data_IF_381413110436
#
_entry.id   IF_381413110436
#
_cell.length_a   1.000
_cell.length_b   1.000
_cell.length_c   1.000
_cell.angle_alpha   90.00
_cell.angle_beta   90.00
_cell.angle_gamma   90.00
#
_symmetry.space_group_name_H-M   'P 1'
#
loop_
_entity.id
_entity.type
_entity.pdbx_description
1 polymer ?
#
# COMPACT_ATOMS: atom_id res chain seq x y z
N UNK A 1 37.05 -7.37 16.00
CA UNK A 1 37.36 -5.61 15.76
C UNK A 1 35.99 -5.17 17.21
N UNK A 2 36.29 -4.69 18.11
CA UNK A 2 35.82 -3.85 19.39
C UNK A 2 35.72 -2.15 18.80
N UNK A 3 33.92 -2.03 19.19
CA UNK A 3 33.08 -0.91 18.99
C UNK A 3 32.47 -0.27 20.24
N UNK A 4 32.44 0.86 20.79
CA UNK A 4 31.66 1.29 21.45
C UNK A 4 31.53 2.08 21.25
N UNK A 5 30.26 2.95 20.63
CA UNK A 5 29.93 4.46 20.24
C UNK A 5 28.27 4.63 20.10
N UNK A 6 28.13 5.90 20.71
CA UNK A 6 26.57 6.37 20.77
C UNK A 6 26.44 7.28 19.83
N UNK A 7 25.24 7.27 19.09
CA UNK A 7 24.94 8.52 18.27
C UNK A 7 23.29 8.88 18.71
N UNK A 8 22.80 9.92 17.75
CA UNK A 8 21.62 10.72 17.65
C UNK A 8 20.22 10.09 16.54
N UNK A 9 19.68 9.76 16.76
CA UNK A 9 19.07 9.30 14.89
C UNK A 9 17.37 9.33 15.46
N UNK A 10 16.97 10.36 14.51
CA UNK A 10 15.53 10.38 14.74
C UNK A 10 14.92 9.69 13.43
N UNK A 11 13.59 8.96 13.99
CA UNK A 11 12.80 8.37 13.00
C UNK A 11 11.49 9.48 13.02
N UNK A 12 10.95 9.15 11.62
CA UNK A 12 9.57 10.09 11.34
C UNK A 12 8.01 8.90 10.70
N UNK A 13 9.04 7.47 10.91
CA UNK A 13 7.90 7.03 10.73
C UNK A 13 7.69 5.53 11.80
N UNK A 14 8.35 5.76 13.16
CA UNK A 14 8.53 5.30 14.40
C UNK A 14 9.46 3.57 14.46
N UNK A 15 10.69 3.87 13.44
CA UNK A 15 11.31 2.55 13.47
C UNK A 15 12.87 2.80 12.90
N UNK A 16 13.76 1.91 13.38
CA UNK A 16 15.20 2.10 13.09
C UNK A 16 15.38 1.05 12.09
N UNK A 17 16.26 0.91 11.39
CA UNK A 17 16.69 -0.27 10.12
C UNK A 17 18.07 -0.30 10.74
N UNK A 18 18.65 -1.67 10.06
CA UNK A 18 20.16 -1.99 9.84
C UNK A 18 20.60 -2.91 8.86
N UNK A 19 20.89 -1.75 7.68
CA UNK A 19 20.86 -3.18 6.94
C UNK A 19 22.14 -2.54 5.54
N UNK A 20 22.69 -3.14 4.72
CA UNK A 20 23.33 -3.04 3.52
C UNK A 20 22.69 -2.34 2.56
N UNK A 21 22.81 -1.44 1.70
CA UNK A 21 22.10 -0.65 0.86
C UNK A 21 22.31 -1.16 -0.61
N UNK A 22 23.43 -1.97 -1.03
CA UNK A 22 23.60 -2.78 -2.18
C UNK A 22 22.74 -3.61 -2.03
N UNK A 23 22.37 -4.40 -0.92
CA UNK A 23 21.89 -5.63 -1.40
C UNK A 23 20.22 -5.69 -1.22
N UNK A 24 19.95 -4.38 -0.34
CA UNK A 24 18.77 -4.04 -0.35
C UNK A 24 18.32 -2.45 -1.58
N UNK A 25 18.81 -2.50 -3.03
CA UNK A 25 18.80 -1.57 -4.26
C UNK A 25 17.76 -2.19 -5.11
N UNK A 26 17.47 -3.73 -5.06
CA UNK A 26 16.42 -4.13 -5.30
C UNK A 26 14.91 -3.20 -5.03
N UNK A 27 14.74 -2.84 -3.82
CA UNK A 27 13.35 -2.34 -2.89
C UNK A 27 13.09 -0.69 -3.22
N UNK A 28 14.27 -0.14 -3.99
CA UNK A 28 13.96 1.15 -4.54
C UNK A 28 12.51 1.26 -5.38
N UNK A 29 11.90 0.42 -5.66
CA UNK A 29 10.81 0.64 -6.22
C UNK A 29 9.30 0.38 -5.47
N UNK A 30 10.04 -0.28 -4.30
CA UNK A 30 8.57 -1.11 -3.34
C UNK A 30 8.06 0.31 -2.33
N UNK A 31 7.09 0.44 -2.28
CA UNK A 31 6.00 0.95 -1.34
C UNK A 31 7.16 2.00 -0.15
N UNK A 32 6.69 2.90 0.11
CA UNK A 32 7.23 3.40 1.17
C UNK A 32 7.49 3.06 2.65
N UNK A 33 6.42 2.06 3.05
CA UNK A 33 6.32 1.64 3.94
C UNK A 33 6.45 0.01 3.66
N UNK A 34 7.00 -0.74 2.79
CA UNK A 34 7.00 -2.15 2.68
C UNK A 34 7.32 -3.00 3.65
N UNK A 35 8.09 -2.52 4.28
CA UNK A 35 9.04 -3.05 5.79
C UNK A 35 8.08 -3.66 6.20
N UNK A 36 6.74 -3.04 7.03
CA UNK A 36 5.66 -3.09 7.56
C UNK A 36 4.81 -4.34 6.91
N UNK A 37 5.04 -4.65 5.70
CA UNK A 37 4.23 -5.43 4.91
C UNK A 37 4.50 -7.26 5.71
N UNK A 38 4.40 -8.10 6.15
CA UNK A 38 4.44 -9.57 7.48
C UNK A 38 5.53 -10.00 6.34
N UNK A 39 4.77 -10.62 5.06
CA UNK A 39 5.61 -11.61 4.12
C UNK A 39 6.71 -10.73 3.47
N UNK A 40 7.19 -9.62 3.53
CA UNK A 40 8.11 -8.62 2.42
C UNK A 40 8.89 -8.90 3.89
N UNK A 41 8.25 -8.01 5.14
CA UNK A 41 9.39 -8.19 6.76
C UNK A 41 10.16 -9.85 6.31
N UNK A 42 9.12 -10.51 6.28
CA UNK A 42 9.57 -11.99 6.75
C UNK A 42 10.29 -12.38 5.33
N UNK A 43 10.56 -12.58 4.77
CA UNK A 43 11.37 -12.61 3.27
C UNK A 43 12.46 -11.52 3.50
N UNK A 44 12.59 -10.57 3.50
CA UNK A 44 13.79 -9.65 3.72
C UNK A 44 14.70 -10.13 5.17
N UNK A 45 13.88 -10.19 6.72
CA UNK A 45 15.04 -10.29 7.32
C UNK A 45 15.05 -11.62 7.36
N UNK A 46 14.37 -12.53 7.03
CA UNK A 46 14.59 -14.27 7.37
C UNK A 46 15.85 -14.44 6.00
N UNK A 47 16.33 -13.89 5.09
CA UNK A 47 17.62 -13.06 4.20
C UNK A 47 18.85 -12.51 4.90
N UNK A 48 18.56 -12.40 6.12
CA UNK A 48 19.13 -12.11 7.00
C UNK A 48 19.93 -10.12 6.29
N UNK A 49 19.02 -9.60 5.14
CA UNK A 49 19.47 -8.33 4.99
C UNK A 49 19.10 -7.55 5.48
N UNK A 50 18.49 -7.43 7.00
CA UNK A 50 17.62 -6.23 7.36
C UNK A 50 17.23 -6.53 8.83
N UNK A 51 18.14 -5.58 10.01
CA UNK A 51 17.50 -5.60 11.22
C UNK A 51 16.38 -3.99 11.38
N UNK A 52 15.22 -4.77 12.00
CA UNK A 52 14.15 -2.99 11.67
C UNK A 52 13.35 -3.56 13.52
N UNK A 53 13.12 -2.60 14.02
CA UNK A 53 12.31 -2.24 15.02
C UNK A 53 11.45 -1.08 15.41
N UNK A 54 10.20 -1.50 15.98
CA UNK A 54 9.29 -0.65 16.05
C UNK A 54 9.65 0.43 17.72
N UNK A 55 9.70 1.78 17.63
CA UNK A 55 9.77 2.05 19.20
C UNK A 55 9.03 3.03 19.90
N UNK A 56 7.90 2.92 19.14
CA UNK A 56 6.69 3.12 19.33
C UNK A 56 5.93 4.51 19.32
N UNK A 57 6.75 4.87 18.48
CA UNK A 57 6.24 6.33 18.12
C UNK A 57 7.46 7.40 17.38
N UNK A 58 7.30 8.28 16.78
CA UNK A 58 8.21 9.23 15.58
C UNK A 58 9.13 10.05 17.10
N UNK A 59 10.16 10.51 16.80
CA UNK A 59 11.13 11.00 17.98
C UNK A 59 12.52 10.93 17.85
N UNK A 60 13.37 11.44 18.31
CA UNK A 60 14.65 11.46 18.60
C UNK A 60 15.44 10.67 19.70
N UNK A 61 16.13 9.23 19.11
CA UNK A 61 16.47 8.37 20.09
C UNK A 61 18.24 8.22 20.05
N UNK A 62 18.49 8.22 21.35
CA UNK A 62 19.56 7.78 21.74
C UNK A 62 20.36 6.72 21.48
N UNK A 63 21.14 5.76 20.49
CA UNK A 63 21.51 4.48 20.16
C UNK A 63 23.03 4.35 20.37
N UNK A 64 22.92 3.43 21.33
CA UNK A 64 24.51 2.43 21.13
C UNK A 64 25.09 1.67 20.91
N UNK A 65 26.08 1.53 19.84
CA UNK A 65 26.25 0.60 19.17
C UNK A 65 27.81 0.28 19.72
N UNK A 66 27.64 -1.46 19.77
CA UNK A 66 28.64 -1.86 20.24
C UNK A 66 28.67 -3.55 20.26
N UNK A 67 29.85 -3.82 20.62
CA UNK A 67 30.43 -5.47 20.63
C UNK A 67 30.39 -6.36 21.94
N UNK A 68 30.48 -5.28 22.63
CA UNK A 68 30.62 -5.74 24.50
C UNK A 68 29.29 -5.75 25.11
N UNK A 69 28.02 -5.79 24.74
CA UNK A 69 26.81 -6.25 25.28
C UNK A 69 26.62 -4.99 26.06
N UNK A 70 25.89 -5.42 27.18
CA UNK A 70 25.11 -4.15 28.01
C UNK A 70 25.74 -4.38 28.93
N UNK A 71 26.44 -3.05 29.88
CA UNK A 71 27.03 -2.67 30.83
C UNK A 71 26.14 -3.20 32.13
N UNK A 72 26.23 -3.13 33.32
CA UNK A 72 25.71 -3.57 34.54
C UNK A 72 24.70 -3.03 34.57
N UNK A 73 24.61 -1.30 34.51
CA UNK A 73 23.83 0.01 35.22
C UNK A 73 22.71 -0.49 33.76
N UNK A 74 22.85 -0.63 32.79
CA UNK A 74 22.15 -0.39 31.69
C UNK A 74 21.13 -2.33 31.52
N UNK A 75 21.92 -3.09 32.41
CA UNK A 75 21.09 -4.53 32.29
C UNK A 75 19.76 -4.20 33.50
N UNK A 76 20.16 -3.80 34.59
CA UNK A 76 18.97 -2.79 35.76
C UNK A 76 18.03 -2.45 34.61
N UNK A 77 17.65 -1.61 33.75
CA UNK A 77 16.98 -0.33 33.28
C UNK A 77 16.61 -1.20 32.02
N UNK A 78 17.28 -2.30 31.31
CA UNK A 78 16.32 -3.26 30.19
C UNK A 78 15.52 -3.76 30.07
N UNK A 79 14.69 -3.10 29.06
CA UNK A 79 13.10 -3.64 28.84
C UNK A 79 13.39 -4.76 27.77
N UNK A 80 11.91 -4.45 26.83
CA UNK A 80 12.11 -5.07 25.58
C UNK A 80 13.63 -5.51 25.07
N UNK A 81 14.07 -6.87 24.50
CA UNK A 81 14.67 -6.93 23.96
C UNK A 81 14.24 -8.05 22.59
N UNK A 82 14.93 -8.16 21.31
CA UNK A 82 15.19 -9.03 20.27
C UNK A 82 16.70 -9.44 19.67
N UNK A 83 16.56 -10.42 19.42
CA UNK A 83 17.78 -10.82 18.19
C UNK A 83 17.58 -11.10 17.06
N UNK A 84 18.20 -10.52 16.58
CA UNK A 84 17.89 -10.58 14.90
C UNK A 84 19.42 -11.27 13.69
N UNK A 85 19.01 -11.92 13.02
CA UNK A 85 20.46 -12.26 12.44
C UNK A 85 20.31 -11.33 10.99
N UNK A 86 22.19 -10.87 10.87
CA UNK A 86 22.42 -10.35 10.09
C UNK A 86 23.21 -10.49 8.80
N UNK A 87 23.82 -10.84 7.69
CA UNK A 87 24.67 -10.89 6.81
C UNK A 87 25.20 -9.72 6.13
N UNK A 88 26.41 -9.11 6.98
CA UNK A 88 27.46 -7.89 6.62
C UNK A 88 28.35 -8.41 5.12
N UNK A 89 27.95 -7.34 4.77
CA UNK A 89 28.81 -7.60 3.10
C UNK A 89 30.38 -7.39 3.33
N UNK A 90 30.32 -6.44 4.57
CA UNK A 90 31.49 -5.34 4.87
C UNK A 90 31.56 -4.54 6.01
N UNK A 91 30.24 -3.36 6.02
CA UNK A 91 29.71 -2.82 6.42
C UNK A 91 28.51 -2.32 6.34
N UNK A 92 27.69 -1.54 7.09
CA UNK A 92 26.24 -1.93 7.32
C UNK A 92 25.16 0.00 7.48
N UNK A 93 24.57 -0.07 7.31
CA UNK A 93 24.00 1.52 7.63
C UNK A 93 22.99 1.10 8.81
N UNK A 94 22.84 2.16 9.76
CA UNK A 94 21.55 2.32 10.54
C UNK A 94 20.95 4.14 10.47
N UNK A 95 19.78 3.45 9.74
CA UNK A 95 18.82 4.78 9.55
C UNK A 95 17.52 4.71 10.35
N UNK A 96 17.25 5.69 10.58
CA UNK A 96 15.43 6.48 10.89
C UNK A 96 14.51 5.84 10.24
N UNK A 97 14.31 5.59 8.53
CA UNK A 97 13.44 5.66 7.58
C UNK A 97 13.82 6.32 6.16
N UNK A 98 15.06 6.95 6.33
CA UNK A 98 15.10 7.71 4.87
C UNK A 98 16.33 7.42 3.80
N UNK A 99 16.90 6.44 4.30
CA UNK A 99 17.63 6.17 3.17
C UNK A 99 17.46 4.27 3.00
N UNK A 100 16.15 3.69 3.56
CA UNK A 100 15.62 2.75 3.74
C UNK A 100 15.18 2.71 2.01
N UNK A 101 16.23 1.90 0.69
CA UNK A 101 15.66 1.44 -0.35
C UNK A 101 13.66 1.76 -0.64
N UNK A 102 13.39 2.58 -1.20
CA UNK A 102 11.52 2.42 -1.44
C UNK A 102 11.48 3.49 -2.79
N UNK A 103 9.89 3.28 -3.17
CA UNK A 103 10.05 4.09 -4.60
C UNK A 103 10.30 5.95 -4.14
N UNK A 104 9.65 6.41 -3.26
CA UNK A 104 10.31 7.75 -2.97
C UNK A 104 11.68 7.44 -3.30
N UNK A 105 12.05 9.02 -3.55
CA UNK A 105 13.90 9.21 -4.50
C UNK A 105 14.68 10.12 -4.07
N UNK A 106 13.71 10.61 -2.83
CA UNK A 106 14.69 11.51 -1.87
C UNK A 106 15.35 10.94 -0.89
N UNK A 107 16.49 10.12 -1.36
CA UNK A 107 17.05 9.87 -0.36
C UNK A 107 18.11 10.56 -0.04
N UNK A 108 18.33 10.89 1.44
CA UNK A 108 19.44 11.66 1.86
C UNK A 108 20.77 11.16 1.66
N UNK A 109 21.84 11.81 1.93
CA UNK A 109 23.24 11.17 1.78
C UNK A 109 23.59 10.38 3.24
N UNK A 110 23.73 9.34 3.42
CA UNK A 110 24.26 8.80 4.92
C UNK A 110 25.47 9.83 5.49
N UNK A 111 24.94 10.16 6.79
CA UNK A 111 26.23 11.09 7.43
C UNK A 111 27.64 9.43 8.17
N UNK A 112 28.53 9.88 8.02
CA UNK A 112 29.86 9.01 8.52
C UNK A 112 29.34 8.42 9.68
N UNK A 113 28.62 8.82 10.21
CA UNK A 113 28.56 8.18 11.97
C UNK A 113 26.84 7.16 11.95
N UNK A 114 26.64 7.41 10.78
CA UNK A 114 25.56 5.86 10.33
C UNK A 114 26.04 4.35 9.98
N UNK A 115 27.66 4.57 9.45
CA UNK A 115 28.21 3.03 9.16
C UNK A 115 28.78 2.90 9.87
N UNK A 116 28.74 1.68 9.41
CA UNK A 116 28.80 0.37 10.94
C UNK A 116 29.91 -1.01 10.25
N UNK A 117 31.04 -0.48 10.39
CA UNK A 117 32.19 -0.95 9.79
C UNK A 117 32.20 -2.92 10.71
N UNK A 118 31.69 -3.58 10.00
CA UNK A 118 31.75 -4.89 9.99
C UNK A 118 32.83 -6.20 9.51
N UNK A 119 33.02 -7.05 10.44
CA UNK A 119 33.50 -7.98 9.12
C UNK A 119 32.68 -8.97 8.11
N UNK A 120 32.93 -9.37 7.02
CA UNK A 120 31.59 -9.92 5.82
C UNK A 120 31.81 -11.36 7.17
N UNK A 121 30.40 -11.89 6.49
CA UNK A 121 29.29 -12.68 7.34
C UNK A 121 28.50 -12.42 8.69
N UNK A 122 28.09 -13.74 8.86
CA UNK A 122 26.60 -13.30 9.67
C UNK A 122 27.03 -13.35 10.77
N UNK A 123 26.06 -12.27 11.57
CA UNK A 123 26.08 -11.36 13.04
C UNK A 123 24.50 -11.91 13.51
N UNK A 124 24.70 -11.72 14.82
CA UNK A 124 23.40 -11.30 15.52
C UNK A 124 23.67 -10.03 16.32
N UNK A 125 22.05 -8.99 15.99
CA UNK A 125 22.28 -8.17 16.42
C UNK A 125 21.05 -8.19 17.10
N UNK A 126 21.59 -7.89 18.91
CA UNK A 126 20.50 -7.70 20.11
C UNK A 126 20.27 -6.24 20.06
N UNK A 127 19.04 -5.85 19.95
CA UNK A 127 18.72 -4.52 20.45
C UNK A 127 17.68 -4.92 21.56
N UNK A 128 18.24 -3.96 22.54
CA UNK A 128 17.64 -4.25 24.29
C UNK A 128 17.38 -2.36 24.05
N UNK A 129 15.70 -1.73 24.17
CA UNK A 129 15.09 -0.92 24.81
C UNK A 129 15.23 -0.40 25.93
N UNK A 130 16.42 0.23 26.25
CA UNK A 130 16.23 1.12 27.91
C UNK A 130 15.43 2.27 28.66
N UNK A 131 14.71 1.51 29.42
CA UNK A 131 13.93 2.60 30.69
C UNK A 131 14.72 3.79 30.95
N UNK A 132 15.54 4.27 30.68
CA UNK A 132 16.91 5.19 30.95
C UNK A 132 16.05 6.38 32.00
N UNK A 133 14.55 6.76 31.93
CA UNK A 133 13.74 7.48 33.01
C UNK A 133 13.50 6.78 34.05
N UNK A 134 13.45 5.34 34.52
CA UNK A 134 13.67 5.08 35.62
C UNK A 134 15.23 4.60 36.30
N UNK A 135 16.38 5.32 35.41
CA UNK A 135 17.49 5.65 36.42
C UNK A 135 17.19 6.82 37.83
N UNK A 136 18.02 6.09 38.70
CA UNK A 136 18.09 7.17 40.16
C UNK A 136 18.99 8.57 40.02
N UNK A 137 18.57 8.76 39.06
CA UNK A 137 19.67 10.03 38.42
C UNK A 137 18.62 10.91 37.79
N UNK A 138 18.92 12.74 38.00
CA UNK A 138 18.51 13.96 37.30
C UNK A 138 18.33 13.15 35.50
N UNK A 139 16.94 13.92 34.90
CA UNK A 139 16.87 13.59 33.84
C UNK A 139 17.84 13.82 32.54
N UNK A 140 18.46 15.22 32.79
CA UNK A 140 19.71 15.19 31.76
C UNK A 140 20.81 14.60 32.33
N UNK A 141 20.96 14.27 33.02
CA UNK A 141 22.26 12.97 33.39
C UNK A 141 21.83 11.82 32.69
N UNK A 142 20.55 11.89 33.51
CA UNK A 142 20.72 10.24 32.84
C UNK A 142 20.25 10.00 31.03
N UNK A 143 19.60 11.16 30.26
CA UNK A 143 19.57 11.38 28.91
C UNK A 143 21.07 11.51 28.40
N UNK A 144 22.03 11.88 29.43
CA UNK A 144 23.51 11.68 28.60
C UNK A 144 23.95 10.54 28.97
N UNK A 145 24.29 9.87 29.77
CA UNK A 145 25.04 8.63 30.42
C UNK A 145 24.28 7.33 29.38
N UNK A 146 23.02 6.99 29.18
CA UNK A 146 22.35 5.96 28.74
C UNK A 146 21.76 6.43 27.35
N UNK A 147 21.56 5.62 26.69
CA UNK A 147 21.27 5.51 25.49
C UNK A 147 19.49 4.79 25.81
N UNK A 148 18.57 5.29 24.28
CA UNK A 148 17.05 4.76 24.19
C UNK A 148 17.41 3.27 24.22
N UNK A 149 18.01 3.47 23.13
CA UNK A 149 18.63 1.80 22.49
C UNK A 149 19.86 1.14 23.11
N UNK A 150 20.41 -0.35 23.21
CA UNK A 150 21.54 -0.65 23.04
C UNK A 150 21.15 -1.90 21.61
N UNK A 151 22.22 -1.57 21.02
CA UNK A 151 22.27 -2.64 19.87
C UNK A 151 23.69 -2.88 19.83
N UNK A 152 23.67 -4.30 20.09
CA UNK A 152 24.40 -4.91 20.70
C UNK A 152 24.88 -6.35 19.20
N UNK A 153 26.19 -5.68 18.64
CA UNK A 153 26.64 -6.74 17.47
C UNK A 153 28.05 -7.79 17.70
N UNK A 154 27.34 -9.19 17.70
CA UNK A 154 27.84 -10.60 17.34
C UNK A 154 28.40 -10.99 16.76
N UNK A 155 29.26 -11.70 16.08
CA UNK A 155 29.57 -12.94 15.42
C UNK A 155 28.54 -14.44 15.32
N UNK A 156 27.69 -14.04 14.76
CA UNK A 156 27.01 -15.37 14.65
C UNK A 156 27.96 -16.69 14.40
N UNK A 157 28.68 -16.91 15.66
CA UNK A 157 29.10 -18.54 15.34
C UNK A 157 28.20 -19.49 15.98
N UNK A 158 28.69 -20.95 15.59
CA UNK A 158 27.27 -21.85 15.85
C UNK A 158 26.32 -21.84 16.89
N UNK A 159 25.71 -20.61 17.31
CA UNK A 159 24.57 -20.68 18.06
C UNK A 159 23.64 -21.01 17.11
N UNK A 160 22.23 -21.26 17.74
CA UNK A 160 21.00 -21.07 17.00
C UNK A 160 20.70 -20.00 15.95
N UNK A 161 20.16 -20.28 15.27
CA UNK A 161 19.16 -19.04 14.52
C UNK A 161 18.23 -18.23 15.09
N UNK A 162 18.38 -17.08 15.19
CA UNK A 162 17.56 -16.43 16.04
C UNK A 162 15.93 -16.60 15.49
N UNK A 163 14.95 -16.54 16.03
CA UNK A 163 13.83 -16.84 15.47
C UNK A 163 12.89 -15.48 14.27
N UNK A 164 12.76 -15.47 13.68
CA UNK A 164 12.43 -14.37 12.52
C UNK A 164 10.98 -14.03 13.07
N UNK A 165 10.93 -12.60 13.38
CA UNK A 165 10.17 -12.12 13.82
C UNK A 165 9.02 -11.98 12.77
N UNK A 166 7.49 -11.88 12.91
CA UNK A 166 6.43 -11.60 11.77
C UNK A 166 6.11 -9.96 11.38
N UNK A 167 6.93 -9.36 12.35
CA UNK A 167 6.84 -8.12 11.68
C UNK A 167 7.99 -7.28 12.53
N UNK A 168 8.73 -5.94 12.04
CA UNK A 168 9.07 -5.53 13.15
C UNK A 168 9.12 -5.82 14.57
N UNK A 169 9.62 -5.46 15.66
CA UNK A 169 9.03 -6.05 16.61
C UNK A 169 9.09 -4.37 17.54
N UNK A 170 7.67 -4.54 18.44
CA UNK A 170 7.78 -3.31 19.18
C UNK A 170 9.16 -3.34 20.35
N UNK A 171 9.76 -2.67 20.38
CA UNK A 171 10.75 -2.41 21.26
C UNK A 171 10.42 -1.18 21.72
N UNK A 172 9.76 -1.14 22.70
CA UNK A 172 9.22 0.44 23.57
C UNK A 172 10.24 0.60 25.02
N UNK A 173 10.56 1.41 25.09
CA UNK A 173 11.68 2.22 26.47
C UNK A 173 10.62 2.05 27.74
N UNK A 174 10.43 0.97 28.07
CA UNK A 174 9.21 0.82 29.08
C UNK A 174 9.52 -0.53 29.41
N UNK A 175 10.22 -0.80 30.89
CA UNK A 175 10.51 -2.10 31.18
C UNK A 175 9.08 -3.16 31.34
N UNK A 176 7.83 -2.69 31.88
CA UNK A 176 6.61 -3.07 31.75
C UNK A 176 6.36 -3.62 30.61
N UNK A 177 6.74 -3.22 29.43
CA UNK A 177 6.64 -3.43 28.11
C UNK A 177 7.32 -4.47 26.98
N UNK A 178 6.94 -5.75 27.41
CA UNK A 178 7.78 -6.98 26.57
C UNK A 178 7.77 -6.38 25.46
N UNK A 179 9.31 -7.12 24.25
CA UNK A 179 8.91 -7.15 23.15
C UNK A 179 7.81 -8.00 22.19
N UNK A 180 7.17 -6.99 21.17
CA UNK A 180 5.60 -7.47 20.56
C UNK A 180 6.03 -8.01 18.97
N UNK A 181 6.01 -8.89 18.45
CA UNK A 181 6.03 -9.03 16.75
C UNK A 181 4.69 -9.61 16.44
N UNK A 182 3.43 -9.36 17.34
CA UNK A 182 1.85 -9.85 16.93
C UNK A 182 1.64 -8.89 15.62
N UNK A 183 1.15 -9.52 14.63
CA UNK A 183 0.38 -9.18 13.66
C UNK A 183 -0.75 -8.66 14.74
N UNK A 184 -1.17 -6.92 13.91
CA UNK A 184 -2.64 -6.26 14.62
C UNK A 184 -3.78 -7.36 13.70
N UNK A 185 -4.70 -7.83 14.61
CA UNK A 185 -5.86 -8.31 14.63
C UNK A 185 -6.09 -7.51 13.08
N UNK A 186 -6.58 -8.14 11.95
CA UNK A 186 -7.52 -7.45 11.03
C UNK A 186 -8.35 -6.36 11.58
N UNK A 187 -8.18 -5.28 11.37
CA UNK A 187 -9.05 -4.02 12.11
C UNK A 187 -10.54 -4.96 11.50
N UNK A 188 -11.44 -4.87 12.47
CA UNK A 188 -12.64 -5.47 12.04
C UNK A 188 -12.97 -3.74 10.85
N UNK A 189 -13.28 -4.49 9.75
CA UNK A 189 -13.91 -3.14 8.65
C UNK A 189 -14.66 -2.06 9.60
N UNK A 190 -13.81 -0.74 9.57
CA UNK A 190 -15.60 0.26 10.25
C UNK A 190 -16.38 -0.14 9.63
N UNK A 191 -17.34 -0.60 10.87
CA UNK A 191 -18.91 -1.41 10.61
C UNK A 191 -20.01 -0.38 10.03
N UNK A 192 -19.38 -0.64 8.48
CA UNK A 192 -20.11 0.48 6.68
C UNK A 192 -21.72 0.65 7.68
N UNK A 193 -21.75 1.80 8.41
CA UNK A 193 -22.88 2.22 7.78
C UNK A 193 -23.31 2.46 6.55
N UNK A 194 -23.45 0.96 5.94
CA UNK A 194 -24.54 0.89 4.91
C UNK A 194 -26.03 1.56 4.70
N UNK A 195 -25.61 3.02 4.97
CA UNK A 195 -26.91 3.64 4.12
C UNK A 195 -26.88 3.32 2.72
N UNK A 196 -27.68 1.95 2.92
CA UNK A 196 -27.88 1.59 1.42
C UNK A 196 -28.11 2.48 0.64
N UNK A 197 -26.88 2.56 -0.68
CA UNK A 197 -27.03 2.95 -1.56
C UNK A 197 -28.27 3.16 -2.58
N UNK A 198 -28.82 3.95 -3.03
CA UNK A 198 -30.48 4.19 -3.79
C UNK A 198 -30.02 4.01 -4.96
N UNK A 199 -29.79 2.84 -5.51
CA UNK A 199 -29.69 2.68 -7.27
C UNK A 199 -31.06 2.80 -7.93
N UNK A 200 -31.86 3.15 -7.08
CA UNK A 200 -32.94 4.03 -8.06
C UNK A 200 -33.01 5.45 -8.38
N UNK A 201 -32.22 6.11 -7.89
CA UNK A 201 -31.92 7.09 -8.59
C UNK A 201 -30.92 7.55 -9.48
N UNK A 202 -31.64 8.39 -10.25
CA UNK A 202 -30.74 8.52 -11.93
C UNK A 202 -28.73 9.18 -10.67
N UNK A 203 -27.66 8.48 -11.44
CA UNK A 203 -26.83 9.48 -10.89
C UNK A 203 -25.51 10.11 -12.00
N UNK A 204 -24.91 10.71 -12.08
CA UNK A 204 -23.57 11.37 -12.72
C UNK A 204 -22.73 10.24 -12.99
N UNK A 205 -22.43 9.96 -14.53
CA UNK A 205 -21.89 9.01 -15.27
C UNK A 205 -20.44 9.47 -16.20
N UNK A 206 -19.39 9.11 -15.99
CA UNK A 206 -17.96 9.10 -16.77
C UNK A 206 -17.68 7.98 -17.15
N UNK A 207 -16.62 9.02 -18.46
CA UNK A 207 -16.05 7.49 -18.88
C UNK A 207 -14.43 7.48 -18.15
N UNK A 208 -13.92 6.80 -17.82
CA UNK A 208 -12.45 6.18 -17.14
C UNK A 208 -12.22 5.35 -18.22
N UNK A 209 -10.44 5.80 -17.96
CA UNK A 209 -9.80 4.91 -18.88
C UNK A 209 -8.96 3.74 -18.04
N UNK A 210 -9.14 3.97 -16.35
CA UNK A 210 -9.16 2.80 -15.88
C UNK A 210 -10.67 2.71 -14.66
N UNK A 211 -10.66 1.22 -14.22
CA UNK A 211 -12.11 1.20 -13.51
C UNK A 211 -11.69 -0.46 -12.57
N UNK A 212 -11.21 -0.35 -11.78
CA UNK A 212 -10.96 -1.20 -10.78
C UNK A 212 -12.24 -1.45 -9.81
N UNK A 213 -12.05 -3.22 -10.01
CA UNK A 213 -13.51 -4.07 -9.47
C UNK A 213 -13.12 -3.61 -7.53
N UNK A 214 -14.73 -3.61 -7.31
CA UNK A 214 -15.31 -3.05 -5.73
C UNK A 214 -14.38 -4.50 -5.05
N UNK A 215 -14.17 -4.18 -3.78
CA UNK A 215 -13.61 -2.85 -3.09
C UNK A 215 -12.51 -2.50 -3.77
N UNK A 216 -12.35 -1.13 -4.10
CA UNK A 216 -10.95 -1.03 -4.61
C UNK A 216 -10.74 0.45 -4.92
N UNK A 217 -9.71 1.51 -5.07
CA UNK A 217 -9.48 2.28 -5.14
C UNK A 217 -8.83 2.59 -6.39
N UNK A 218 -9.25 3.87 -6.80
CA UNK A 218 -8.26 3.94 -8.57
C UNK A 218 -8.73 5.59 -8.97
N UNK A 219 -7.72 6.24 -10.06
CA UNK A 219 -7.91 7.93 -10.19
C UNK A 219 -8.57 7.78 -11.59
N UNK A 220 -9.20 8.73 -11.84
CA UNK A 220 -9.58 9.30 -13.70
C UNK A 220 -8.56 11.14 -13.31
N UNK A 221 -8.55 10.90 -14.98
CA UNK A 221 -7.31 12.35 -15.19
C UNK A 221 -7.92 12.71 -16.25
N UNK A 222 -8.46 13.58 -16.27
CA UNK A 222 -9.33 14.40 -17.88
C UNK A 222 -10.29 13.43 -18.87
N UNK A 223 -10.64 12.29 -18.05
CA UNK A 223 -11.57 11.77 -19.20
C UNK A 223 -13.06 12.14 -18.67
N UNK A 224 -13.10 12.91 -17.68
CA UNK A 224 -14.83 13.30 -17.31
C UNK A 224 -14.76 14.20 -15.90
N UNK A 225 -15.38 15.47 -16.36
CA UNK A 225 -15.20 16.98 -15.31
C UNK A 225 -16.61 16.17 -14.53
N UNK A 226 -15.79 15.38 -13.19
CA UNK A 226 -16.75 15.59 -12.39
C UNK A 226 -17.44 16.53 -11.61
N UNK A 227 -16.80 17.93 -11.94
CA UNK A 227 -17.44 19.18 -11.34
C UNK A 227 -18.81 19.45 -12.33
N UNK A 228 -18.99 19.18 -13.31
CA UNK A 228 -19.93 19.27 -14.06
C UNK A 228 -21.09 19.10 -13.61
N UNK A 229 -20.91 17.90 -12.38
CA UNK A 229 -22.24 17.75 -11.58
C UNK A 229 -22.71 18.68 -10.73
N UNK A 230 -21.97 19.60 -10.34
CA UNK A 230 -22.19 20.70 -9.46
C UNK A 230 -23.11 21.47 -10.08
N UNK A 231 -24.16 22.17 -9.60
CA UNK A 231 -24.75 23.34 -9.44
C UNK A 231 -24.15 24.58 -9.39
N UNK A 232 -24.55 25.85 -10.38
CA UNK A 232 -23.65 26.92 -10.06
C UNK A 232 -24.36 27.56 -8.97
N UNK A 233 -23.13 27.84 -8.16
CA UNK A 233 -23.15 28.26 -6.94
C UNK A 233 -23.48 27.26 -5.37
N UNK A 234 -23.22 25.80 -6.14
CA UNK A 234 -23.33 25.55 -4.73
C UNK A 234 -21.67 25.09 -4.75
N UNK A 235 -21.23 24.21 -3.81
CA UNK A 235 -20.08 24.04 -2.92
C UNK A 235 -19.16 22.63 -4.01
N UNK A 236 -17.92 23.35 -4.42
CA UNK A 236 -17.26 21.95 -4.67
C UNK A 236 -17.39 21.02 -3.87
N UNK A 237 -17.41 20.78 -2.94
CA UNK A 237 -17.36 19.70 -1.58
C UNK A 237 -18.72 18.77 -2.20
N UNK A 238 -19.97 19.26 -3.03
CA UNK A 238 -20.86 18.57 -3.07
C UNK A 238 -20.80 17.24 -3.55
N UNK A 239 -19.60 17.45 -5.21
CA UNK A 239 -19.09 16.18 -5.37
C UNK A 239 -18.58 14.97 -4.30
N UNK A 240 -18.43 15.58 -3.01
CA UNK A 240 -18.36 14.30 -2.70
C UNK A 240 -18.85 13.36 -1.57
N UNK A 241 -20.07 14.31 -1.78
CA UNK A 241 -21.32 13.71 -1.35
C UNK A 241 -22.40 12.37 -2.21
N UNK A 242 -21.96 12.96 -4.04
CA UNK A 242 -22.41 12.14 -4.38
C UNK A 242 -22.19 10.86 -5.02
N UNK A 243 -22.70 9.64 -5.40
CA UNK A 243 -22.13 8.78 -6.03
C UNK A 243 -22.08 8.47 -7.36
N UNK A 244 -21.43 8.22 -8.16
CA UNK A 244 -21.15 8.38 -9.80
C UNK A 244 -20.71 6.99 -10.70
N UNK A 245 -21.36 6.96 -11.16
CA UNK A 245 -21.05 5.72 -11.85
C UNK A 245 -19.79 6.15 -12.88
N UNK A 246 -18.59 4.76 -12.32
CA UNK A 246 -17.15 5.06 -13.50
C UNK A 246 -17.56 3.72 -14.47
N UNK A 247 -17.07 4.14 -16.41
CA UNK A 247 -17.33 3.39 -16.76
C UNK A 247 -15.95 3.31 -17.91
N UNK A 248 -16.22 1.90 -18.76
CA UNK A 248 -14.81 2.19 -19.72
C UNK A 248 -15.57 2.69 -21.18
N UNK A 249 -16.78 2.59 -21.67
CA UNK A 249 -18.23 3.21 -22.10
C UNK A 249 -18.80 3.60 -21.65
N UNK A 250 -19.94 4.55 -22.00
CA UNK A 250 -21.25 5.18 -21.33
C UNK A 250 -21.89 5.22 -22.07
N UNK A 251 -22.21 3.69 -22.14
CA UNK A 251 -23.64 3.80 -23.50
C UNK A 251 -24.61 2.26 -22.94
N UNK A 252 -25.82 2.02 -22.82
CA UNK A 252 -26.97 1.33 -22.31
C UNK A 252 -26.56 -0.26 -22.57
N UNK A 253 -26.21 -0.76 -21.20
CA UNK A 253 -26.04 -2.10 -20.93
C UNK A 253 -24.40 -2.84 -20.86
N UNK A 254 -23.73 -1.21 -20.66
CA UNK A 254 -22.13 -0.83 -20.45
C UNK A 254 -21.95 -1.51 -18.78
N UNK A 255 -20.85 -2.04 -18.26
CA UNK A 255 -20.39 -2.36 -17.21
C UNK A 255 -19.45 -1.24 -16.38
N UNK A 256 -20.01 -0.98 -15.43
CA UNK A 256 -18.68 -0.58 -14.74
C UNK A 256 -18.74 -0.12 -13.26
N UNK A 257 -18.55 0.60 -12.56
CA UNK A 257 -18.53 0.80 -11.05
C UNK A 257 -19.46 2.15 -10.77
N UNK A 258 -20.23 1.71 -9.62
CA UNK A 258 -21.10 2.74 -9.02
C UNK A 258 -19.66 3.40 -7.67
N UNK A 259 -19.07 4.30 -7.59
CA UNK A 259 -17.74 4.87 -7.21
C UNK A 259 -18.34 6.27 -6.27
N UNK A 260 -17.79 6.31 -4.67
CA UNK A 260 -17.93 7.69 -4.05
C UNK A 260 -16.24 8.45 -4.56
N UNK A 261 -16.26 9.47 -4.80
CA UNK A 261 -15.27 10.69 -4.95
C UNK A 261 -14.75 10.43 -3.45
N UNK A 262 -13.07 10.41 -3.32
CA UNK A 262 -12.62 10.59 -2.32
C UNK A 262 -11.46 11.42 -1.97
N UNK A 263 -10.69 11.70 -3.21
CA UNK A 263 -10.02 12.84 -3.65
C UNK A 263 -10.09 13.74 -4.72
N UNK A 264 -9.86 14.54 -4.83
CA UNK A 264 -9.14 15.73 -6.27
C UNK A 264 -7.60 16.57 -5.66
N UNK A 265 -7.25 16.30 -6.85
CA UNK A 265 -5.70 16.62 -6.86
C UNK A 265 -4.84 17.08 -8.24
N UNK A 266 -4.31 17.02 -8.48
CA UNK A 266 -3.22 16.98 -9.86
C UNK A 266 -2.50 18.49 -9.56
N UNK A 267 -1.34 18.43 -11.00
CA UNK A 267 -0.40 19.64 -10.84
C UNK A 267 -1.49 20.71 -11.72
N UNK A 268 -0.67 22.18 -11.16
CA UNK A 268 -1.15 23.04 -11.68
C UNK A 268 -1.14 23.52 -13.19
N UNK A 269 -2.40 23.09 -13.59
CA UNK A 269 -2.02 23.20 -15.11
C UNK A 269 -2.32 22.76 -16.15
N UNK A 270 -2.42 21.49 -15.10
CA UNK A 270 -3.32 19.67 -15.95
C UNK A 270 -4.30 19.74 -15.50
N UNK A 271 -4.89 18.83 -15.98
CA UNK A 271 -6.83 18.81 -15.57
C UNK A 271 -6.30 17.81 -14.59
N UNK A 272 -7.98 18.26 -13.66
CA UNK A 272 -7.72 17.72 -12.18
C UNK A 272 -7.86 16.23 -12.63
N UNK A 273 -6.64 15.62 -11.22
CA UNK A 273 -7.10 13.69 -11.07
C UNK A 273 -8.17 13.92 -9.68
N UNK A 274 -9.13 12.87 -9.91
CA UNK A 274 -9.53 12.35 -9.23
C UNK A 274 -9.63 10.87 -9.17
N UNK A 275 -9.55 10.69 -7.02
CA UNK A 275 -9.57 9.77 -6.31
C UNK A 275 -11.24 8.92 -6.35
N UNK A 276 -11.48 7.91 -6.66
CA UNK A 276 -12.28 6.85 -6.76
C UNK A 276 -12.41 5.88 -5.30
N UNK A 277 -13.63 5.91 -4.86
CA UNK A 277 -13.00 4.38 -4.35
C UNK A 277 -14.99 3.71 -5.01
N UNK A 278 -14.42 2.30 -5.90
CA UNK A 278 -15.32 1.63 -5.93
C UNK A 278 -15.56 0.97 -5.04
N UNK A 279 -17.55 0.75 -4.94
CA UNK A 279 -18.52 0.19 -3.73
C UNK A 279 -18.76 -1.16 -4.58
N UNK A 280 -19.61 -0.91 -5.82
CA UNK A 280 -19.98 -2.47 -6.51
C UNK A 280 -20.14 -2.43 -8.02
N UNK A 281 -20.47 -3.45 -8.86
CA UNK A 281 -20.07 -3.00 -10.01
C UNK A 281 -21.83 -3.51 -10.24
N UNK A 282 -22.02 -2.09 -11.19
CA UNK A 282 -23.38 -1.83 -11.89
C UNK A 282 -23.51 -1.68 -13.26
N UNK A 283 -24.26 -2.21 -13.93
CA UNK A 283 -24.96 -1.94 -15.69
C UNK A 283 -25.20 -0.70 -15.77
N UNK A 284 -25.51 0.09 -16.84
CA UNK A 284 -26.13 1.05 -17.02
C UNK A 284 -27.93 0.48 -17.80
N UNK A 285 -28.67 0.80 -17.39
CA UNK A 285 -30.13 0.17 -18.15
C UNK A 285 -30.82 1.47 -18.82
N UNK A 286 -30.39 2.82 -18.54
CA UNK A 286 -30.86 3.72 -19.05
C UNK A 286 -29.87 5.26 -19.36
N UNK A 287 -29.70 6.02 -19.87
CA UNK A 287 -29.18 7.26 -20.31
C UNK A 287 -30.69 8.12 -20.59
N UNK A 288 -30.32 8.96 -19.43
CA UNK A 288 -31.53 10.04 -19.62
C UNK A 288 -31.11 11.20 -20.17
N UNK A 289 -29.71 11.96 -19.64
CA UNK A 289 -29.49 12.93 -20.19
C UNK A 289 -28.40 13.44 -20.16
N UNK A 290 -27.52 15.04 -20.37
CA UNK A 290 -26.71 15.18 -19.83
C UNK A 290 -26.47 16.25 -18.76
N UNK A 291 -25.22 16.16 -18.06
CA UNK A 291 -25.35 16.87 -16.71
C UNK A 291 -24.25 18.14 -17.26
N UNK A 292 -25.07 19.65 -17.14
CA UNK A 292 -24.49 20.51 -17.80
C UNK A 292 -24.49 21.85 -16.21
N UNK A 293 -22.94 22.11 -15.78
CA UNK A 293 -23.36 22.39 -14.43
C UNK A 293 -24.42 21.83 -13.58
N UNK A 294 -24.30 21.13 -13.34
CA UNK A 294 -25.76 20.37 -12.15
C UNK A 294 -27.28 19.99 -12.58
N UNK A 295 -27.36 20.78 -13.68
CA UNK A 295 -28.34 20.35 -14.54
C UNK A 295 -28.68 19.45 -15.44
N UNK A 296 -29.64 18.87 -15.64
CA UNK A 296 -29.47 17.73 -16.30
C UNK A 296 -30.19 18.21 -17.54
N UNK A 297 -29.60 18.11 -18.70
CA UNK A 297 -30.53 18.33 -19.94
C UNK A 297 -31.03 16.89 -20.21
N UNK A 298 -32.07 17.08 -20.92
CA UNK A 298 -32.95 15.53 -21.45
C UNK A 298 -32.28 15.52 -22.71
N UNK A 299 -31.98 14.15 -23.07
CA UNK A 299 -31.56 14.06 -24.54
C UNK A 299 -32.47 14.15 -25.59
N UNK A 300 -32.77 15.05 -26.19
CA UNK A 300 -33.80 15.79 -27.30
C UNK A 300 -33.91 14.35 -28.07
N UNK A 301 -34.80 13.66 -28.24
CA UNK A 301 -35.16 12.77 -29.62
C UNK A 301 -34.97 13.75 -30.64
N UNK A 302 -34.22 13.58 -31.52
CA UNK A 302 -33.96 14.01 -32.64
C UNK A 302 -35.32 14.06 -33.39
N UNK A 303 -36.12 15.93 -32.98
CA UNK A 303 -37.07 16.14 -34.26
C UNK A 303 -36.83 17.09 -35.17
N UNK A 304 -37.12 16.25 -36.38
CA UNK A 304 -37.08 16.81 -38.11
C UNK A 304 -36.96 18.33 -38.38
N UNK A 305 -37.08 19.23 -37.10
CA UNK A 305 -36.91 21.08 -37.77
C UNK A 305 -36.47 21.81 -36.37
N UNK A 306 -36.01 21.41 -35.37
CA UNK A 306 -35.38 21.92 -34.16
C UNK A 306 -33.91 21.93 -33.88
N UNK A 307 -33.48 23.43 -33.88
CA UNK A 307 -31.99 24.03 -33.67
C UNK A 307 -31.18 22.83 -32.69
N UNK A 308 -30.31 22.88 -33.19
CA UNK A 308 -28.87 22.14 -32.55
C UNK A 308 -28.72 22.83 -31.56
N UNK A 309 -28.57 21.99 -30.17
CA UNK A 309 -27.75 22.41 -28.96
C UNK A 309 -26.99 23.49 -28.91
N UNK A 310 -26.44 24.31 -28.15
CA UNK A 310 -25.52 25.09 -28.52
C UNK A 310 -23.93 24.42 -27.68
N UNK A 311 -23.22 24.46 -29.13
CA UNK A 311 -21.79 24.01 -28.95
C UNK A 311 -21.45 24.17 -27.51
N UNK A 312 -21.13 23.00 -27.00
CA UNK A 312 -20.46 22.93 -25.94
C UNK A 312 -18.79 23.55 -25.83
N UNK A 313 -18.21 24.75 -24.92
CA UNK A 313 -17.59 24.90 -24.86
C UNK A 313 -15.86 24.11 -24.41
N UNK A 314 -14.77 24.12 -25.24
CA UNK A 314 -13.23 23.68 -24.91
C UNK A 314 -12.92 22.78 -24.04
N UNK A 315 -14.19 22.66 -22.75
CA UNK A 315 -14.02 21.96 -21.39
C UNK A 315 -14.45 20.49 -21.94
N UNK A 316 -14.27 19.30 -20.93
CA UNK A 316 -13.91 17.75 -20.95
C UNK A 316 -15.91 17.87 -21.68
N UNK A 317 -16.09 16.51 -21.70
CA UNK A 317 -17.51 16.07 -22.50
C UNK A 317 -18.15 16.15 -21.23
N UNK A 318 -19.30 16.81 -21.28
CA UNK A 318 -20.62 16.81 -20.34
C UNK A 318 -20.19 15.09 -19.80
N UNK A 319 -20.72 14.95 -18.07
CA UNK A 319 -21.14 13.69 -17.94
C UNK A 319 -22.60 13.24 -18.67
N UNK A 320 -23.15 12.01 -18.42
CA UNK A 320 -24.17 11.71 -18.58
C UNK A 320 -24.84 11.45 -17.41
N UNK A 321 -26.41 11.79 -17.61
CA UNK A 321 -26.79 11.09 -16.28
C UNK A 321 -27.45 9.51 -16.67
N UNK A 322 -26.95 8.63 -15.82
CA UNK A 322 -28.15 7.06 -16.11
C UNK A 322 -28.49 6.75 -14.79
N UNK A 323 -29.50 5.87 -15.34
CA UNK A 323 -29.77 4.56 -14.14
C UNK A 323 -28.77 3.72 -14.19
N UNK A 324 -28.71 2.67 -13.15
CA UNK A 324 -27.66 1.47 -13.39
C UNK A 324 -29.09 0.47 -12.15
N UNK A 325 -28.44 -0.62 -12.51
CA UNK A 325 -28.75 -2.09 -12.00
C UNK A 325 -27.35 -2.55 -11.69
N UNK A 326 -27.51 -3.03 -9.63
CA UNK A 326 -26.80 -3.95 -9.37
C UNK A 326 -26.42 -4.43 -9.83
N UNK A 327 -25.19 -5.41 -10.28
CA UNK A 327 -24.40 -6.75 -10.80
C UNK A 327 -24.34 -7.61 -9.55
N UNK A 328 -24.72 -8.47 -8.99
CA UNK A 328 -24.73 -9.41 -7.73
C UNK A 328 -23.89 -10.07 -8.23
N UNK A 329 -22.08 -10.59 -8.89
CA UNK A 329 -21.56 -11.58 -9.07
C UNK A 329 -21.53 -12.81 -7.66
N UNK A 330 -21.97 -13.96 -8.20
CA UNK A 330 -21.56 -15.14 -6.92
C UNK A 330 -19.91 -15.14 -6.46
N UNK A 331 -19.53 -14.42 -5.02
CA UNK A 331 -18.46 -14.37 -5.18
C UNK A 331 -18.00 -15.35 -4.22
N UNK A 332 -18.56 -16.70 -4.56
CA UNK A 332 -18.42 -18.20 -3.50
C UNK A 332 -16.80 -18.81 -4.30
N UNK A 333 -16.41 -19.16 -3.49
CA UNK A 333 -15.24 -20.07 -3.79
C UNK A 333 -15.10 -20.62 -4.63
N UNK A 334 -14.75 -21.14 -5.96
CA UNK A 334 -14.97 -22.35 -6.59
C UNK A 334 -14.04 -24.12 -6.09
N UNK A 335 -15.44 -24.97 -6.48
CA UNK A 335 -14.81 -26.14 -6.12
C UNK A 335 -13.35 -27.00 -7.00
N UNK A 336 -13.65 -26.40 -8.47
CA UNK A 336 -12.89 -26.73 -9.72
C UNK A 336 -11.57 -26.40 -9.69
N UNK A 337 -10.72 -25.33 -8.94
CA UNK A 337 -9.92 -24.51 -9.56
C UNK A 337 -9.30 -24.83 -7.95
N UNK A 338 -7.89 -25.03 -7.67
CA UNK A 338 -7.17 -24.98 -6.48
C UNK A 338 -6.38 -23.63 -6.63
N UNK A 339 -6.67 -23.09 -5.37
CA UNK A 339 -5.89 -21.40 -5.34
C UNK A 339 -4.32 -21.50 -5.64
N UNK A 340 -3.89 -23.14 -5.33
CA UNK A 340 -2.22 -22.95 -5.94
C UNK A 340 -1.83 -22.69 -7.02
N UNK A 341 -3.20 -23.63 -7.85
CA UNK A 341 -2.80 -23.43 -9.09
C UNK A 341 -3.11 -22.20 -10.15
N UNK A 342 -3.92 -21.12 -9.22
CA UNK A 342 -3.74 -19.39 -9.64
C UNK A 342 -3.05 -18.98 -9.41
N UNK A 343 -2.40 -19.42 -8.14
CA UNK A 343 -1.23 -18.47 -7.26
C UNK A 343 0.01 -18.89 -7.90
N UNK A 344 0.34 -19.55 -8.67
CA UNK A 344 1.22 -20.16 -9.33
C UNK A 344 1.37 -19.83 -10.69
N UNK A 345 0.36 -19.89 -11.07
CA UNK A 345 0.01 -19.11 -12.99
C UNK A 345 0.85 -17.44 -12.46
N UNK A 346 0.02 -16.42 -11.61
CA UNK A 346 0.48 -15.22 -11.12
C UNK A 346 1.84 -15.28 -10.94
N UNK A 347 2.59 -15.76 -9.89
CA UNK A 347 3.71 -16.28 -9.52
C UNK A 347 4.92 -15.99 -10.83
N UNK A 348 4.07 -16.80 -11.87
CA UNK A 348 5.38 -17.46 -12.89
C UNK A 348 5.16 -15.74 -13.38
N UNK A 349 3.79 -15.15 -14.18
CA UNK A 349 3.63 -14.27 -14.82
C UNK A 349 4.71 -12.61 -14.32
N UNK A 350 4.56 -13.15 -12.75
CA UNK A 350 5.37 -11.91 -12.10
C UNK A 350 6.71 -11.83 -12.45
N UNK A 351 7.10 -13.22 -12.40
CA UNK A 351 8.92 -13.63 -12.75
C UNK A 351 9.49 -12.89 -13.98
N UNK A 352 8.11 -13.41 -15.05
CA UNK A 352 9.04 -13.13 -17.24
C UNK A 352 7.72 -12.72 -17.47
N UNK A 353 6.26 -12.67 -17.04
CA UNK A 353 5.71 -12.40 -17.85
C UNK A 353 4.85 -11.15 -18.16
N UNK A 354 3.43 -10.96 -18.17
CA UNK A 354 3.28 -9.94 -19.12
C UNK A 354 2.87 -9.05 -17.57
N UNK A 355 2.64 -9.55 -16.34
CA UNK A 355 2.93 -8.84 -14.62
C UNK A 355 4.30 -8.55 -14.59
N UNK A 356 5.11 -8.91 -14.92
CA UNK A 356 6.64 -8.55 -14.95
C UNK A 356 7.05 -7.27 -15.37
N UNK A 357 6.73 -7.28 -16.89
CA UNK A 357 6.50 -6.23 -17.68
C UNK A 357 5.41 -4.98 -17.09
N UNK A 358 4.64 -4.79 -16.48
CA UNK A 358 3.60 -3.89 -16.17
C UNK A 358 4.13 -3.37 -15.32
N UNK A 359 4.39 -4.11 -13.85
CA UNK A 359 5.07 -3.72 -12.57
C UNK A 359 6.54 -3.12 -12.39
N UNK A 360 7.55 -3.76 -13.63
CA UNK A 360 8.47 -3.41 -13.57
C UNK A 360 9.08 -3.86 -11.67
N UNK A 361 9.71 -3.05 -11.75
CA UNK A 361 10.55 -3.20 -10.25
C UNK A 361 9.71 -3.72 -8.43
N UNK A 362 8.29 -3.68 -8.96
CA UNK A 362 7.49 -3.85 -8.02
C UNK A 362 6.96 -5.43 -7.94
N UNK A 363 7.23 -5.68 -9.17
CA UNK A 363 7.12 -7.49 -9.89
C UNK A 363 7.55 -8.25 -8.62
N UNK A 364 9.24 -8.00 -7.98
CA UNK A 364 9.43 -9.10 -6.63
C UNK A 364 8.64 -8.88 -5.88
N UNK A 365 8.12 -7.06 -5.32
CA UNK A 365 7.96 -7.26 -4.14
C UNK A 365 6.40 -7.80 -3.81
N UNK A 366 5.25 -7.53 -5.48
CA UNK A 366 4.03 -8.64 -5.21
C UNK A 366 4.38 -9.89 -5.44
N UNK A 367 5.43 -10.65 -6.10
CA UNK A 367 5.95 -11.87 -5.93
C UNK A 367 5.96 -12.63 -4.16
N UNK A 368 6.79 -11.64 -3.83
CA UNK A 368 6.83 -12.04 -2.51
C UNK A 368 5.44 -11.99 -1.35
N UNK A 369 4.99 -10.79 -1.13
CA UNK A 369 3.09 -10.70 -1.25
C UNK A 369 2.39 -11.84 -1.35
N UNK A 370 2.40 -12.15 -2.84
CA UNK A 370 1.30 -13.58 -3.36
C UNK A 370 1.92 -14.64 -3.22
N UNK A 371 3.05 -15.08 -2.93
CA UNK A 371 3.67 -16.06 -2.42
C UNK A 371 2.94 -16.83 -1.35
N UNK A 372 2.67 -15.48 -0.12
CA UNK A 372 2.31 -15.96 1.37
C UNK A 372 0.86 -15.85 1.42
N UNK A 373 -0.24 -15.83 0.51
CA UNK A 373 -1.72 -15.56 0.11
C UNK A 373 -2.20 -16.97 -0.46
N UNK A 374 -3.20 -17.27 0.56
CA UNK A 374 -4.03 -18.30 0.19
C UNK A 374 -5.59 -17.63 -0.24
N UNK A 375 -5.41 -16.54 -0.27
CA UNK A 375 -6.92 -15.79 -0.54
C UNK A 375 -6.86 -15.61 -2.06
N UNK A 376 -8.12 -16.04 -2.44
CA UNK A 376 -8.38 -16.02 -4.21
C UNK A 376 -9.19 -15.07 -4.19
N UNK A 377 -9.73 -13.63 -3.50
CA UNK A 377 -10.30 -12.73 -3.61
C UNK A 377 -9.11 -11.61 -3.67
N UNK A 378 -8.21 -12.10 -2.77
CA UNK A 378 -7.23 -10.98 -3.20
C UNK A 378 -6.04 -11.37 -4.30
N UNK A 379 -5.62 -12.43 -4.53
CA UNK A 379 -5.08 -13.11 -5.98
C UNK A 379 -6.24 -12.53 -7.43
N UNK A 380 -7.54 -12.36 -7.30
CA UNK A 380 -8.30 -12.38 -8.54
C UNK A 380 -8.22 -10.54 -8.51
N UNK A 381 -8.28 -10.09 -7.37
CA UNK A 381 -8.16 -8.62 -7.28
C UNK A 381 -6.66 -7.83 -7.58
N UNK A 382 -5.68 -8.95 -6.93
CA UNK A 382 -4.27 -8.23 -7.77
C UNK A 382 -4.15 -8.28 -9.28
N UNK A 383 -4.73 -9.68 -9.52
CA UNK A 383 -4.71 -9.78 -11.19
C UNK A 383 -5.65 -8.67 -12.05
N UNK A 384 -6.54 -8.58 -11.86
CA UNK A 384 -7.43 -7.49 -12.39
C UNK A 384 -7.07 -6.36 -12.25
N UNK A 385 -6.21 -5.94 -11.13
CA UNK A 385 -5.87 -4.26 -11.05
C UNK A 385 -4.71 -4.07 -12.08
N UNK A 386 -3.68 -5.03 -12.08
CA UNK A 386 -2.60 -5.35 -12.57
C UNK A 386 -1.97 -5.85 -14.14
N UNK A 387 -3.28 -6.76 -14.16
CA UNK A 387 -2.92 -7.13 -15.95
C UNK A 387 -2.95 -6.35 -16.95
N UNK A 388 -2.61 -5.98 -17.94
CA UNK A 388 -2.33 -5.28 -18.86
C UNK A 388 -3.55 -5.21 -20.19
N UNK A 389 -5.22 -5.48 -19.44
CA UNK A 389 -5.76 -5.49 -19.94
C UNK A 389 -6.87 -4.54 -20.31
N UNK A 390 -7.67 -4.10 -20.96
CA UNK A 390 -8.43 -3.16 -21.46
C UNK A 390 -9.42 -2.90 -20.18
N UNK A 391 -9.85 -1.45 -20.20
CA UNK A 391 -10.39 -1.14 -18.99
C UNK A 391 -12.04 -1.63 -19.34
N UNK A 392 -12.42 -2.00 -20.71
CA UNK A 392 -13.42 -3.13 -20.99
C UNK A 392 -13.28 -4.26 -20.45
N UNK A 393 -12.61 -5.05 -20.61
CA UNK A 393 -12.36 -6.12 -20.06
C UNK A 393 -12.20 -6.06 -18.96
N UNK A 394 -11.98 -5.33 -17.92
CA UNK A 394 -11.52 -5.32 -16.63
C UNK A 394 -12.82 -5.27 -15.77
N UNK A 395 -13.49 -4.52 -16.78
CA UNK A 395 -14.92 -4.17 -15.95
C UNK A 395 -16.01 -5.39 -16.20
N UNK A 396 -15.54 -6.11 -17.34
CA UNK A 396 -16.55 -7.25 -17.86
C UNK A 396 -16.02 -8.60 -16.75
N UNK A 397 -15.19 -8.95 -16.48
CA UNK A 397 -14.72 -9.67 -15.19
C UNK A 397 -15.17 -9.26 -14.03
N UNK A 398 -14.64 -8.03 -13.47
CA UNK A 398 -15.45 -7.60 -12.25
C UNK A 398 -16.79 -8.24 -12.00
N UNK A 399 -17.71 -8.20 -12.89
CA UNK A 399 -19.09 -8.40 -13.09
C UNK A 399 -19.38 -9.47 -12.92
N UNK A 400 -18.22 -10.26 -13.37
CA UNK A 400 -18.41 -12.19 -13.42
C UNK A 400 -18.71 -12.64 -12.30
N UNK A 401 -19.44 -13.94 -11.69
CA UNK A 401 -19.40 -14.52 -10.92
C UNK A 401 -17.92 -15.52 -10.84
N UNK A 402 -17.20 -15.83 -9.37
CA UNK A 402 -16.45 -15.91 -9.42
C UNK A 402 -15.53 -16.84 -9.87
N UNK A 403 -16.07 -18.01 -9.95
CA UNK A 403 -15.52 -19.41 -10.93
C UNK A 403 -14.87 -19.13 -12.68
N UNK A 404 -16.20 -18.71 -13.22
CA UNK A 404 -15.84 -18.16 -14.55
C UNK A 404 -14.95 -16.72 -14.55
N UNK A 405 -14.97 -16.01 -13.49
CA UNK A 405 -13.79 -14.99 -13.47
C UNK A 405 -12.64 -15.43 -13.21
N UNK A 406 -11.97 -16.75 -12.47
CA UNK A 406 -10.82 -16.79 -12.07
C UNK A 406 -10.46 -17.78 -13.15
N UNK A 407 -10.90 -18.45 -14.21
CA UNK A 407 -10.94 -19.06 -15.05
C UNK A 407 -10.25 -18.13 -16.34
N UNK A 408 -11.14 -17.04 -16.19
CA UNK A 408 -11.04 -15.90 -17.34
C UNK A 408 -9.31 -15.35 -17.21
N UNK A 409 -9.54 -15.22 -15.78
CA UNK A 409 -7.57 -14.46 -15.43
C UNK A 409 -6.47 -15.32 -15.36
N UNK A 410 -7.13 -16.36 -15.27
CA UNK A 410 -6.37 -17.16 -15.26
C UNK A 410 -5.76 -17.89 -17.04
N UNK A 411 -6.58 -17.54 -18.09
CA UNK A 411 -6.30 -17.58 -19.64
C UNK A 411 -5.80 -16.39 -19.78
N UNK A 412 -6.17 -14.90 -19.34
CA UNK A 412 -5.04 -13.97 -19.36
C UNK A 412 -4.08 -14.36 -19.20
N UNK A 413 -3.44 -14.24 -17.57
CA UNK A 413 -2.21 -14.52 -17.03
C UNK A 413 -1.06 -15.19 -17.65
N UNK A 414 -1.88 -16.44 -18.59
CA UNK A 414 -1.11 -17.28 -19.28
C UNK A 414 -0.94 -17.17 -21.18
N UNK A 415 -1.76 -16.12 -21.46
CA UNK A 415 -1.53 -15.92 -22.92
C UNK A 415 -0.68 -14.91 -23.11
N UNK A 416 -0.69 -13.81 -21.76
CA UNK A 416 0.05 -12.45 -22.18
C UNK A 416 1.26 -12.87 -21.73
#
# INVERSE_FOLDING_TARGET
>A
MSFNRKLSLGTDVAHFFIFDPETLGYAATWPIDWYDTPAVWQHVSGAEHMVAWCTGGDGGYAIRLTTEGLTEDEKQLAGASWTFPLNSTGRVLIDGGDLLPNEDRSFDTPQDDQWIELAPGPWHVTVTAIEWTAADLPEEQAAKLFANYVVSLTPADEAATPRIARRPPDLICLRSEPANDALPEPGAAPADTEDSLDLSQPMPAGQASNVVPAPGHFTSEGESDILTSISPGTDSFDAFELPYFMAPSVEVGAIGQVCWLTGRGGPPGKPPRFSLTAQMPARITEIIGRLHEGRVVPEKKTWIFGAKPPPLGDYAAPLLQVRVQAVDPDITAPDDIPVEVFRAALLSSLSDGALAGALGGQARFHHIVLSASDDYQQLANFALHHLPISATRRAALSAMDFAPRIQALMDQVTSA
#
